data_IF_625307041096
#
_entry.id   IF_625307041096
#
_cell.length_a   1.000
_cell.length_b   1.000
_cell.length_c   1.000
_cell.angle_alpha   90.00
_cell.angle_beta   90.00
_cell.angle_gamma   90.00
#
_symmetry.space_group_name_H-M   'P 1'
#
loop_
_entity.id
_entity.type
_entity.pdbx_description
1 polymer ?
#
# COMPACT_ATOMS: atom_id res chain seq x y z
N UNK A 1 -16.90 8.04 -8.24
CA UNK A 1 -17.29 9.59 -7.49
C UNK A 1 -15.93 9.94 -7.52
N UNK A 2 -15.51 11.25 -7.83
CA UNK A 2 -14.25 12.14 -8.40
C UNK A 2 -13.53 11.97 -6.62
N UNK A 3 -14.70 12.24 -5.34
CA UNK A 3 -14.14 12.14 -4.47
C UNK A 3 -13.74 10.98 -3.64
N UNK A 4 -13.62 9.87 -4.34
CA UNK A 4 -13.48 8.81 -3.79
C UNK A 4 -11.83 8.39 -3.80
N UNK A 5 -11.02 7.94 -2.72
CA UNK A 5 -9.73 7.79 -2.69
C UNK A 5 -9.34 6.81 -3.42
N UNK A 6 -7.98 7.12 -4.46
CA UNK A 6 -7.60 5.92 -4.62
C UNK A 6 -6.34 5.06 -4.44
N UNK A 7 -6.38 3.74 -4.00
CA UNK A 7 -5.81 2.87 -3.54
C UNK A 7 -5.09 1.97 -4.56
N UNK A 8 -4.18 2.22 -4.27
CA UNK A 8 -2.90 1.25 -5.50
C UNK A 8 -2.46 0.18 -4.61
N UNK A 9 -3.21 -1.11 -5.02
CA UNK A 9 -2.58 -2.24 -4.77
C UNK A 9 -1.31 -3.24 -5.19
N UNK A 10 -0.46 -3.67 -4.44
CA UNK A 10 0.73 -4.36 -5.24
C UNK A 10 1.09 -5.63 -4.61
N UNK A 11 0.88 -6.39 -4.90
CA UNK A 11 0.69 -8.12 -5.13
C UNK A 11 0.92 -8.90 -5.93
N UNK A 12 1.98 -9.83 -5.89
CA UNK A 12 2.09 -10.62 -6.59
C UNK A 12 1.16 -12.06 -6.72
N UNK A 13 0.74 -12.11 -5.86
CA UNK A 13 0.16 -13.41 -5.56
C UNK A 13 -1.52 -12.88 -6.15
N UNK A 14 -1.71 -13.48 -7.21
CA UNK A 14 -3.50 -13.03 -7.91
C UNK A 14 -4.49 -13.27 -6.88
N UNK A 15 -4.38 -14.94 -6.56
CA UNK A 15 -5.59 -14.85 -5.27
C UNK A 15 -5.82 -13.47 -4.01
N UNK A 16 -4.90 -13.53 -3.64
CA UNK A 16 -4.26 -12.39 -2.52
C UNK A 16 -4.75 -10.79 -2.72
N UNK A 17 -4.74 -10.85 -4.10
CA UNK A 17 -4.52 -9.11 -4.98
C UNK A 17 -5.90 -9.03 -5.28
N UNK A 18 -6.57 -10.50 -5.85
CA UNK A 18 -8.06 -9.86 -5.89
C UNK A 18 -9.00 -9.90 -4.53
N UNK A 19 -8.46 -10.72 -3.83
CA UNK A 19 -9.64 -10.36 -2.78
C UNK A 19 -9.12 -9.54 -1.87
N UNK A 20 -8.10 -8.59 -2.14
CA UNK A 20 -7.77 -7.22 -1.35
C UNK A 20 -8.64 -6.30 -2.19
N UNK A 21 -8.40 -6.46 -3.14
CA UNK A 21 -9.54 -5.24 -4.16
C UNK A 21 -10.87 -6.00 -3.86
N UNK A 22 -11.51 -6.88 -3.68
CA UNK A 22 -12.68 -7.12 -3.15
C UNK A 22 -12.91 -6.42 -2.16
N UNK A 23 -12.07 -6.24 -1.71
CA UNK A 23 -12.67 -6.35 0.30
C UNK A 23 -12.37 -4.41 0.36
N UNK A 24 -11.47 -3.68 -0.28
CA UNK A 24 -11.34 -2.67 -0.06
C UNK A 24 -12.28 -2.14 -1.58
N UNK A 25 -12.81 -2.34 -2.84
CA UNK A 25 -13.89 -2.01 -3.43
C UNK A 25 -15.14 -1.68 -2.22
N UNK A 26 -15.44 -3.00 -1.26
CA UNK A 26 -16.39 -2.60 -0.57
C UNK A 26 -16.65 -1.53 0.39
N UNK A 27 -15.36 -0.82 0.45
CA UNK A 27 -15.17 0.03 1.78
C UNK A 27 -15.22 1.85 0.75
N UNK A 28 -15.55 1.82 -0.73
CA UNK A 28 -16.01 2.67 -1.72
C UNK A 28 -14.68 3.81 -2.73
N UNK A 29 -13.19 2.80 -2.33
CA UNK A 29 -12.50 3.15 -3.27
C UNK A 29 -12.25 3.11 -4.35
N UNK A 30 -11.64 3.92 -5.00
CA UNK A 30 -10.86 3.29 -6.33
C UNK A 30 -10.15 2.65 -6.31
N UNK A 31 -9.74 1.56 -7.03
CA UNK A 31 -8.58 0.61 -6.85
C UNK A 31 -8.18 0.80 -8.28
N UNK A 32 -6.69 0.34 -7.59
CA UNK A 32 -5.55 0.30 -9.01
C UNK A 32 -4.84 -1.12 -8.82
N UNK A 33 -4.32 -1.68 -9.36
CA UNK A 33 -3.58 -2.84 -9.41
C UNK A 33 -2.09 -3.33 -9.66
N UNK A 34 -1.22 -3.71 -9.34
CA UNK A 34 -0.14 -3.91 -9.62
C UNK A 34 0.70 -5.34 -9.12
N UNK A 35 1.34 -5.95 -10.24
CA UNK A 35 1.37 -7.33 -9.67
C UNK A 35 2.54 -7.53 -9.30
N UNK A 36 3.85 -6.32 -9.56
CA UNK A 36 4.95 -6.63 -8.87
C UNK A 36 5.98 -4.51 -8.60
N UNK A 37 7.02 -4.94 -8.30
CA UNK A 37 7.55 -3.26 -8.02
C UNK A 37 7.23 -2.48 -9.31
N UNK A 38 7.79 -3.29 -10.47
CA UNK A 38 8.13 -2.39 -11.69
C UNK A 38 6.89 -1.87 -11.95
N UNK A 39 5.58 -2.67 -11.88
CA UNK A 39 4.31 -2.45 -12.33
C UNK A 39 3.95 -1.10 -11.41
N UNK A 40 4.36 -1.29 -10.38
CA UNK A 40 3.58 -0.22 -8.86
C UNK A 40 4.27 1.06 -9.41
N UNK A 41 5.59 1.43 -9.84
CA UNK A 41 6.16 2.51 -9.99
C UNK A 41 5.92 3.14 -10.92
N UNK A 42 5.50 2.44 -12.14
CA UNK A 42 5.00 2.76 -13.28
C UNK A 42 3.68 3.65 -13.14
N UNK A 43 2.53 2.87 -12.54
CA UNK A 43 1.53 3.54 -11.73
C UNK A 43 1.56 4.72 -11.34
N UNK A 44 2.35 4.70 -10.55
CA UNK A 44 2.75 5.75 -9.39
C UNK A 44 3.29 7.24 -10.40
N UNK A 45 3.59 6.33 -11.14
CA UNK A 45 4.38 7.87 -12.22
C UNK A 45 3.46 8.42 -13.37
N UNK A 46 2.60 7.66 -13.10
CA UNK A 46 1.13 7.79 -14.44
C UNK A 46 0.43 9.13 -13.70
N UNK A 47 -0.24 8.39 -12.21
CA UNK A 47 -0.51 9.48 -11.23
C UNK A 47 -0.53 8.52 -10.28
N UNK A 48 -0.36 9.69 -9.08
CA UNK A 48 -0.14 9.37 -7.70
C UNK A 48 -1.15 8.77 -6.48
N UNK A 49 -1.36 7.50 -6.24
CA UNK A 49 -2.90 7.36 -5.89
C UNK A 49 -2.43 7.80 -4.13
N UNK A 50 -3.96 7.55 -3.61
CA UNK A 50 -4.02 8.39 -1.99
C UNK A 50 -3.42 7.42 -1.20
N UNK A 51 -3.43 6.48 -1.59
CA UNK A 51 -2.33 5.37 -0.59
C UNK A 51 -1.90 4.23 -1.51
N UNK A 52 -0.88 3.45 -0.84
CA UNK A 52 -0.46 2.48 -1.19
C UNK A 52 -0.22 1.69 -0.41
N UNK A 53 -1.04 0.18 -0.75
CA UNK A 53 -0.77 -1.13 -0.19
C UNK A 53 -0.08 -2.24 -0.86
N UNK A 54 0.88 -2.33 -0.17
CA UNK A 54 1.96 -2.75 -1.13
C UNK A 54 2.75 -4.27 0.14
N UNK A 55 3.12 -5.55 -0.87
CA UNK A 55 3.44 -6.50 -0.60
C UNK A 55 5.21 -6.03 -0.27
N UNK A 56 6.35 -6.55 0.46
CA UNK A 56 7.64 -6.15 0.23
C UNK A 56 8.25 -7.31 -0.42
N UNK A 57 7.63 -8.61 -0.39
CA UNK A 57 8.49 -9.20 -0.98
C UNK A 57 7.71 -10.06 -2.09
N UNK A 58 8.38 -9.24 -3.24
CA UNK A 58 8.19 -10.15 -4.45
C UNK A 58 8.50 -9.48 -5.70
N UNK A 59 8.85 -9.66 -7.15
CA UNK A 59 9.84 -9.50 -7.50
C UNK A 59 9.37 -8.02 -7.97
N UNK A 60 10.94 -6.98 -8.07
CA UNK A 60 11.10 -5.98 -8.21
C UNK A 60 10.81 -5.05 -6.78
N UNK A 61 10.33 -5.78 -5.60
CA UNK A 61 10.11 -4.90 -4.38
C UNK A 61 11.20 -4.77 -3.54
N UNK A 62 10.79 -5.26 -2.42
CA UNK A 62 12.11 -4.84 -1.17
C UNK A 62 12.47 -3.48 -0.93
N UNK A 63 13.17 -2.83 0.09
CA UNK A 63 13.31 -1.95 0.70
C UNK A 63 13.98 -0.74 -0.40
N UNK A 64 15.05 -0.89 -1.40
CA UNK A 64 14.48 -0.07 -2.77
C UNK A 64 13.53 0.37 -3.85
N UNK A 65 12.70 -0.56 -3.48
CA UNK A 65 11.57 -0.34 -4.01
C UNK A 65 10.71 0.74 -3.38
N UNK A 66 10.62 0.63 -2.67
CA UNK A 66 9.75 1.64 -1.24
C UNK A 66 10.57 2.86 -1.02
N UNK A 67 11.90 2.85 -1.27
CA UNK A 67 12.72 4.17 -1.03
C UNK A 67 12.17 4.92 -2.53
N UNK A 68 12.02 3.78 -3.67
CA UNK A 68 11.65 5.13 -5.13
C UNK A 68 10.26 5.24 -4.67
N UNK A 69 9.44 4.42 -4.01
CA UNK A 69 8.38 5.01 -4.03
C UNK A 69 8.01 6.21 -3.21
N UNK A 70 8.53 6.33 -2.48
CA UNK A 70 8.63 7.55 -1.43
C UNK A 70 9.16 8.79 -2.26
N UNK A 71 10.98 8.29 -3.26
CA UNK A 71 10.57 9.84 -3.77
C UNK A 71 10.23 10.24 -4.84
N UNK A 72 9.25 9.20 -5.55
CA UNK A 72 7.79 9.76 -6.44
C UNK A 72 6.66 10.21 -6.03
N UNK A 73 6.60 9.40 -5.03
CA UNK A 73 5.27 10.22 -4.23
C UNK A 73 5.34 10.01 -2.34
N UNK A 74 6.27 11.16 -2.10
CA UNK A 74 6.81 11.49 -0.35
C UNK A 74 5.50 11.57 0.05
N UNK A 75 4.25 12.34 -0.35
CA UNK A 75 3.40 12.52 0.85
C UNK A 75 2.19 11.33 0.39
N UNK A 76 2.47 10.18 -0.14
CA UNK A 76 1.37 8.98 -0.45
C UNK A 76 1.95 8.28 0.75
N UNK A 77 0.65 7.77 1.85
CA UNK A 77 1.19 6.74 2.76
C UNK A 77 1.42 5.47 1.88
N UNK A 78 2.29 4.36 3.05
CA UNK A 78 2.14 3.33 2.28
C UNK A 78 2.24 2.23 3.20
N UNK A 79 1.48 1.57 2.99
CA UNK A 79 0.78 0.26 4.10
C UNK A 79 1.66 -1.00 3.37
N UNK A 80 2.28 -1.64 4.38
CA UNK A 80 3.66 -2.40 4.07
C UNK A 80 2.78 -3.96 3.99
N UNK A 81 2.86 -4.94 3.75
CA UNK A 81 2.46 -6.10 4.45
C UNK A 81 3.52 -7.07 3.59
N UNK A 82 4.07 -8.44 4.39
CA UNK A 82 5.28 -9.23 4.52
C UNK A 82 4.64 -10.29 5.06
N UNK A 83 5.18 -11.66 4.57
CA UNK A 83 5.25 -12.92 5.29
C UNK A 83 6.74 -12.81 5.33
N UNK A 84 7.07 -13.45 6.56
CA UNK A 84 8.47 -13.88 7.10
C UNK A 84 9.07 -12.52 7.37
N UNK A 85 8.33 -11.36 8.27
CA UNK A 85 9.09 -10.15 8.08
C UNK A 85 9.48 -10.16 9.77
N UNK A 86 8.94 -10.22 10.76
CA UNK A 86 9.50 -10.28 12.22
C UNK A 86 9.86 -8.83 12.62
N UNK A 87 10.19 -8.79 13.55
CA UNK A 87 10.50 -7.13 14.39
C UNK A 87 10.98 -6.15 13.74
N UNK A 88 12.52 -6.78 13.56
CA UNK A 88 13.42 -6.43 12.48
C UNK A 88 13.03 -5.84 11.02
N UNK A 89 12.36 -5.84 10.57
CA UNK A 89 11.61 -6.04 8.98
C UNK A 89 10.74 -4.86 9.51
N UNK A 90 10.09 -5.18 10.36
CA UNK A 90 8.81 -3.73 11.31
C UNK A 90 9.68 -2.82 11.28
N UNK A 91 10.33 -2.96 11.93
CA UNK A 91 11.64 -1.55 12.27
C UNK A 91 12.06 -1.12 11.40
N UNK A 92 12.61 -1.31 10.09
CA UNK A 92 13.15 -1.37 9.21
C UNK A 92 12.21 -0.53 8.19
N UNK A 93 11.40 -1.01 7.84
CA UNK A 93 9.73 -0.69 7.36
C UNK A 93 10.09 0.96 7.73
N UNK A 94 9.49 0.67 9.21
CA UNK A 94 8.54 1.82 9.37
C UNK A 94 9.73 3.28 9.14
N UNK A 95 10.79 2.84 9.96
CA UNK A 95 12.38 3.90 9.26
C UNK A 95 12.26 4.30 7.66
N UNK A 96 11.67 3.20 7.19
CA UNK A 96 12.44 3.48 5.78
C UNK A 96 10.97 4.16 5.00
N UNK A 97 10.05 4.50 6.14
CA UNK A 97 9.21 5.58 5.84
C UNK A 97 6.85 4.91 5.49
N UNK A 98 7.30 3.46 5.72
CA UNK A 98 6.04 2.70 5.90
C UNK A 98 5.04 3.75 7.09
N UNK A 99 4.08 3.44 6.54
CA UNK A 99 2.71 4.53 7.38
C UNK A 99 2.48 3.28 8.79
N UNK A 100 2.28 2.20 7.81
CA UNK A 100 2.03 1.18 8.44
C UNK A 100 2.28 -0.38 8.32
N UNK A 101 2.67 -1.06 9.08
CA UNK A 101 3.00 -2.75 8.48
C UNK A 101 1.95 -3.60 8.88
N UNK A 102 2.20 -4.66 8.17
CA UNK A 102 1.45 -6.00 8.57
C UNK A 102 2.12 -7.27 8.01
N UNK A 103 2.16 -8.48 9.12
CA UNK A 103 2.61 -9.84 8.69
C UNK A 103 1.64 -10.84 8.50
N UNK A 104 1.87 -11.27 7.69
CA UNK A 104 1.10 -12.15 6.85
C UNK A 104 1.11 -13.28 7.45
N UNK A 105 -0.52 -13.79 7.66
CA UNK A 105 -1.51 -13.32 7.04
C UNK A 105 -2.26 -12.41 7.85
N UNK A 106 -2.74 -11.52 7.13
CA UNK A 106 -3.25 -10.22 7.86
C UNK A 106 -4.83 -10.32 8.16
N UNK A 107 -5.05 -9.77 8.96
CA UNK A 107 -6.31 -9.75 9.20
C UNK A 107 -7.13 -8.71 8.36
N UNK A 108 -8.16 -9.09 7.42
CA UNK A 108 -8.73 -7.98 6.45
C UNK A 108 -9.29 -7.03 7.47
N UNK A 109 -10.16 -6.79 8.61
CA UNK A 109 -10.57 -5.40 9.45
C UNK A 109 -9.84 -4.79 10.02
N UNK A 110 -8.86 -5.29 10.60
CA UNK A 110 -7.01 -4.75 10.87
C UNK A 110 -6.78 -3.57 9.94
N UNK A 111 -6.88 -4.40 8.67
CA UNK A 111 -6.29 -3.87 7.40
C UNK A 111 -7.11 -2.56 6.87
N UNK A 112 -8.42 -2.68 6.70
CA UNK A 112 -9.30 -1.98 6.16
C UNK A 112 -9.21 -0.76 7.37
N UNK A 113 -8.81 -0.81 8.60
CA UNK A 113 -8.73 0.82 9.73
C UNK A 113 -8.09 1.23 9.52
N UNK A 114 -6.67 0.85 9.15
CA UNK A 114 -5.45 1.31 8.96
C UNK A 114 -5.44 2.20 7.64
N UNK A 115 -6.24 1.63 6.31
CA UNK A 115 -5.97 2.44 5.44
C UNK A 115 -7.07 3.47 5.27
N UNK A 116 -7.88 3.30 6.17
CA UNK A 116 -9.21 3.92 6.78
C UNK A 116 -8.74 5.76 7.40
N UNK A 117 -8.16 5.02 8.40
CA UNK A 117 -7.38 6.40 9.29
C UNK A 117 -6.38 6.53 8.80
N UNK A 118 -5.50 6.48 7.42
CA UNK A 118 -4.41 7.06 6.88
C UNK A 118 -4.64 7.69 5.73
N UNK A 119 -6.26 7.34 5.23
CA UNK A 119 -6.83 8.25 3.83
C UNK A 119 -7.31 9.46 4.46
N UNK A 120 -8.04 9.45 6.42
CA UNK A 120 -8.41 10.19 6.97
C UNK A 120 -7.26 10.96 7.38
N UNK A 121 -6.31 10.97 7.76
CA UNK A 121 -5.32 11.69 8.13
C UNK A 121 -4.97 12.61 6.87
N UNK A 122 -5.27 12.20 5.79
CA UNK A 122 -4.09 12.45 4.35
C UNK A 122 -5.63 13.72 4.18
N UNK A 123 -6.75 13.65 4.39
CA UNK A 123 -7.59 14.43 3.99
C UNK A 123 -7.47 15.88 4.65
N UNK A 124 -7.26 15.38 6.24
CA UNK A 124 -7.62 16.57 7.17
C UNK A 124 -6.18 17.32 6.98
N UNK A 125 -4.75 16.68 6.72
CA UNK A 125 -4.24 17.39 6.30
C UNK A 125 -3.86 18.70 5.37
N UNK A 126 -4.50 17.74 3.63
CA UNK A 126 -4.93 18.72 3.11
C UNK A 126 -6.12 19.65 2.65
N UNK A 127 -6.85 19.42 3.71
CA UNK A 127 -8.06 20.42 3.81
C UNK A 127 -8.14 21.51 4.85
#
# INVERSE_FOLDING_TARGET
>A
ERNSPVVLIVEDDNDMRSLLCDELWGEGYQLREAKDGDEALQAVLQSIPDLILTDLKMPAGGFDYITRLKTFAPNCPIVLMTAFGGAKTKADALRWGASAYFDKPVRIGDLKEAVRKLLANKLVKEG
#
